data_IF_103278183909
#
_entry.id   IF_103278183909
#
_cell.length_a   1.000
_cell.length_b   1.000
_cell.length_c   1.000
_cell.angle_alpha   90.00
_cell.angle_beta   90.00
_cell.angle_gamma   90.00
#
_symmetry.space_group_name_H-M   'P 1'
#
loop_
_entity.id
_entity.type
_entity.pdbx_description
1 polymer ?
#
# COMPACT_ATOMS: atom_id res chain seq x y z
N UNK A 1 1.69 8.83 12.83
CA UNK A 1 2.55 9.19 12.16
C UNK A 1 3.93 9.05 13.61
N UNK A 2 3.56 10.03 14.63
CA UNK A 2 4.13 10.08 16.01
C UNK A 2 4.09 8.59 16.85
N UNK A 3 2.87 7.86 16.92
CA UNK A 3 3.24 6.41 17.89
C UNK A 3 3.73 5.46 17.16
N UNK A 4 4.05 5.60 15.57
CA UNK A 4 5.03 4.70 14.63
C UNK A 4 6.57 5.04 15.07
N UNK A 5 6.71 6.43 15.06
CA UNK A 5 7.72 6.77 15.12
C UNK A 5 8.06 6.60 16.15
N UNK A 6 7.65 6.55 17.76
CA UNK A 6 7.57 6.12 19.01
C UNK A 6 7.75 4.67 19.07
N UNK A 7 7.08 4.29 18.88
CA UNK A 7 6.88 3.03 19.05
C UNK A 7 7.29 1.35 18.27
N UNK A 8 7.26 1.66 17.31
CA UNK A 8 7.41 0.77 15.97
C UNK A 8 8.70 0.77 15.72
N UNK A 9 9.46 -0.99 14.99
CA UNK A 9 10.55 -1.43 15.26
C UNK A 9 10.57 -1.41 13.15
N UNK A 10 9.41 -2.27 12.60
CA UNK A 10 8.91 -1.73 11.50
C UNK A 10 7.42 -0.94 11.34
N UNK A 11 7.82 -0.14 10.19
CA UNK A 11 6.65 1.13 9.52
C UNK A 11 5.84 0.31 8.08
N UNK A 12 5.13 -0.39 7.89
CA UNK A 12 4.62 -0.98 6.97
C UNK A 12 3.30 -0.14 6.53
N UNK A 13 3.30 0.42 5.15
CA UNK A 13 2.66 1.13 4.25
C UNK A 13 2.15 0.78 3.36
N UNK A 14 1.41 0.74 2.65
CA UNK A 14 0.32 0.14 1.27
C UNK A 14 1.44 0.49 -0.08
N UNK A 15 0.84 -0.14 -1.19
CA UNK A 15 1.03 0.05 -2.37
C UNK A 15 0.43 1.15 -3.17
N UNK A 16 1.34 2.83 -2.78
CA UNK A 16 1.01 4.09 -3.26
C UNK A 16 1.93 4.50 -4.59
N UNK A 17 2.12 4.91 -5.53
CA UNK A 17 2.85 5.95 -6.15
C UNK A 17 4.29 6.25 -5.28
N UNK A 18 5.22 5.72 -5.80
CA UNK A 18 6.71 5.64 -5.52
C UNK A 18 6.88 7.06 -4.37
N UNK A 19 6.43 8.55 -5.55
CA UNK A 19 6.51 9.47 -5.10
C UNK A 19 5.97 9.66 -3.44
N UNK A 20 4.41 9.46 -3.69
CA UNK A 20 3.75 9.41 -2.25
C UNK A 20 3.85 8.83 -1.27
N UNK A 21 4.74 7.79 -1.64
CA UNK A 21 5.30 6.84 -0.66
C UNK A 21 6.69 6.79 0.14
N UNK A 22 7.49 7.77 -0.67
CA UNK A 22 8.58 8.60 -1.12
C UNK A 22 8.44 9.65 0.77
N UNK A 23 7.43 10.56 0.70
CA UNK A 23 7.31 11.50 1.32
C UNK A 23 6.64 10.78 3.09
N UNK A 24 5.23 9.71 2.71
CA UNK A 24 5.18 8.89 4.24
C UNK A 24 6.93 8.48 4.80
N UNK A 25 7.58 7.70 3.99
CA UNK A 25 8.70 7.17 4.52
C UNK A 25 9.88 8.43 5.36
N UNK A 26 9.68 9.52 4.70
CA UNK A 26 10.44 10.71 4.91
C UNK A 26 10.06 11.45 6.04
N UNK A 27 8.87 11.60 6.26
CA UNK A 27 7.75 11.63 7.60
C UNK A 27 7.74 11.37 8.75
N UNK A 28 7.78 9.41 8.45
CA UNK A 28 8.13 8.61 10.08
C UNK A 28 9.17 8.35 10.13
N UNK A 29 10.58 8.83 8.94
CA UNK A 29 11.67 9.06 9.55
C UNK A 29 12.05 9.67 10.67
N UNK A 30 12.03 11.27 9.83
CA UNK A 30 12.23 12.59 10.50
C UNK A 30 11.26 12.65 11.97
N UNK A 31 10.31 11.54 12.26
CA UNK A 31 9.87 11.46 14.00
C UNK A 31 10.64 11.09 14.30
N UNK A 32 11.06 9.43 14.17
CA UNK A 32 11.93 8.59 14.46
C UNK A 32 13.22 9.07 14.78
N UNK A 33 13.79 10.04 13.99
CA UNK A 33 15.13 10.49 14.65
C UNK A 33 15.06 11.70 15.40
N UNK A 34 13.73 12.30 15.41
CA UNK A 34 13.64 13.25 16.51
C UNK A 34 13.62 12.63 18.37
N UNK A 35 13.42 11.31 18.02
CA UNK A 35 13.45 10.84 18.94
C UNK A 35 14.46 9.62 19.20
N UNK A 36 15.81 9.71 18.81
CA UNK A 36 16.72 9.01 18.78
C UNK A 36 16.96 7.65 18.09
N UNK A 37 15.55 7.27 17.37
CA UNK A 37 15.37 5.76 17.21
C UNK A 37 15.91 6.25 15.76
N UNK A 38 16.06 4.58 14.85
CA UNK A 38 15.83 3.93 13.39
C UNK A 38 14.79 3.20 13.48
N UNK A 39 13.84 3.10 12.25
CA UNK A 39 12.42 2.54 11.73
C UNK A 39 12.96 1.63 10.65
N UNK A 40 12.87 0.58 10.59
CA UNK A 40 12.67 -0.07 9.12
C UNK A 40 11.67 -0.29 8.70
N UNK A 41 11.85 0.12 7.14
CA UNK A 41 10.52 0.17 6.50
C UNK A 41 9.77 -1.48 5.43
N UNK A 42 8.39 -1.38 5.63
CA UNK A 42 8.11 -2.03 4.59
C UNK A 42 6.81 -1.85 3.88
N UNK A 43 6.06 -2.76 2.36
CA UNK A 43 5.32 -2.23 1.58
C UNK A 43 4.25 -3.76 1.82
N UNK A 44 3.00 -3.23 1.53
CA UNK A 44 2.10 -4.30 1.08
C UNK A 44 1.91 -3.94 0.16
N UNK A 45 2.41 -5.22 -1.16
CA UNK A 45 1.69 -5.27 -2.53
C UNK A 45 0.94 -6.25 -2.91
N UNK A 46 0.08 -6.64 -3.58
CA UNK A 46 -0.33 -7.73 -4.29
C UNK A 46 0.23 -7.83 -5.74
N UNK A 47 1.08 -8.92 -5.56
CA UNK A 47 1.67 -8.96 -7.01
C UNK A 47 0.95 -10.72 -7.69
N UNK A 48 1.06 -10.17 -9.03
CA UNK A 48 0.34 -11.25 -9.91
C UNK A 48 1.65 -11.76 -11.11
N UNK A 49 2.39 -13.02 -10.50
CA UNK A 49 3.68 -13.27 -11.91
C UNK A 49 3.41 -13.96 -12.39
N UNK A 50 3.70 -13.92 -13.87
CA UNK A 50 3.26 -15.04 -14.90
C UNK A 50 4.99 -14.87 -15.66
N UNK A 51 4.69 -15.62 -16.46
CA UNK A 51 5.97 -16.11 -17.84
C UNK A 51 5.91 -14.59 -19.01
N UNK A 52 4.46 -14.00 -18.62
CA UNK A 52 5.04 -13.20 -19.57
C UNK A 52 3.83 -11.81 -18.98
N UNK A 53 4.18 -10.56 -19.32
CA UNK A 53 3.06 -9.59 -18.74
C UNK A 53 2.03 -10.14 -19.03
N UNK A 54 1.84 -9.97 -20.18
CA UNK A 54 0.21 -10.44 -21.02
C UNK A 54 -1.01 -11.34 -19.90
N UNK A 55 -0.49 -12.13 -19.42
CA UNK A 55 -0.34 -13.60 -18.76
C UNK A 55 -0.90 -12.85 -17.69
N UNK A 56 0.09 -11.66 -16.99
CA UNK A 56 -0.28 -11.36 -15.94
C UNK A 56 -1.81 -10.65 -16.16
N UNK A 57 -2.16 -9.81 -16.72
CA UNK A 57 -2.55 -8.58 -16.97
C UNK A 57 -3.93 -9.91 -17.26
N UNK A 58 -3.95 -10.78 -18.18
CA UNK A 58 -5.23 -11.75 -18.09
C UNK A 58 -5.62 -12.46 -16.86
N UNK A 59 -4.71 -12.74 -16.08
CA UNK A 59 -4.99 -13.33 -15.01
C UNK A 59 -5.69 -12.34 -14.15
N UNK A 60 -5.24 -10.65 -14.19
CA UNK A 60 -6.13 -10.14 -13.20
C UNK A 60 -7.47 -9.61 -13.66
N UNK A 61 -7.80 -9.50 -14.98
CA UNK A 61 -9.04 -9.43 -15.61
C UNK A 61 -9.78 -10.45 -15.35
N UNK A 62 -9.61 -11.71 -15.76
CA UNK A 62 -10.52 -13.06 -14.85
C UNK A 62 -10.45 -12.73 -13.61
N UNK A 63 -9.75 -12.64 -12.58
CA UNK A 63 -10.36 -12.41 -11.61
C UNK A 63 -11.23 -11.08 -10.81
N UNK A 64 -11.06 -10.16 -11.55
CA UNK A 64 -12.20 -9.05 -11.62
C UNK A 64 -13.03 -9.88 -12.38
N UNK A 65 -13.10 -10.26 -13.27
CA UNK A 65 -14.73 -10.96 -13.95
C UNK A 65 -15.73 -12.01 -13.10
N UNK A 66 -14.61 -12.47 -12.30
CA UNK A 66 -15.52 -13.51 -11.26
C UNK A 66 -16.17 -12.44 -10.30
N UNK A 67 -16.00 -11.35 -10.07
CA UNK A 67 -16.87 -10.37 -9.72
C UNK A 67 -17.83 -9.97 -9.94
N UNK A 68 -19.41 -9.49 -9.48
CA UNK A 68 -20.29 -8.79 -9.55
C UNK A 68 -20.10 -7.28 -9.67
N UNK A 69 -20.06 -6.66 -10.71
CA UNK A 69 -19.75 -5.67 -10.94
C UNK A 69 -20.32 -4.27 -9.75
N UNK A 70 -21.95 -4.54 -9.48
CA UNK A 70 -22.42 -4.06 -8.01
C UNK A 70 -21.13 -4.00 -6.71
N UNK A 71 -20.76 -5.39 -6.68
CA UNK A 71 -19.54 -5.50 -5.44
C UNK A 71 -18.42 -4.56 -6.03
N UNK A 72 -18.20 -4.21 -6.70
CA UNK A 72 -16.67 -3.86 -7.30
C UNK A 72 -16.79 -2.64 -7.29
N UNK A 73 -17.78 -1.86 -7.85
CA UNK A 73 -18.33 -0.69 -7.21
C UNK A 73 -18.54 0.07 -5.85
N UNK A 74 -19.05 -0.83 -5.29
CA UNK A 74 -19.26 -0.63 -3.76
C UNK A 74 -17.77 -0.58 -3.54
N UNK A 75 -17.05 -1.65 -3.44
CA UNK A 75 -15.75 -1.49 -2.83
C UNK A 75 -15.03 -0.20 -2.95
N UNK A 76 -14.97 -0.15 -4.74
CA UNK A 76 -14.35 1.41 -4.76
C UNK A 76 -14.68 2.55 -4.05
N UNK A 77 -15.87 2.91 -3.81
CA UNK A 77 -16.89 3.66 -2.94
C UNK A 77 -16.28 3.87 -2.04
N UNK A 78 -15.94 2.87 -0.76
CA UNK A 78 -15.32 2.32 0.34
C UNK A 78 -14.18 2.62 0.51
N UNK A 79 -13.05 2.50 -0.33
CA UNK A 79 -11.92 2.52 -0.58
C UNK A 79 -11.47 4.08 -0.97
N UNK A 80 -12.14 5.04 -1.64
CA UNK A 80 -12.17 6.21 -1.62
C UNK A 80 -12.72 7.34 -0.76
N UNK A 81 -13.52 6.73 0.40
CA UNK A 81 -13.90 6.97 1.40
C UNK A 81 -12.93 6.74 2.66
N UNK A 82 -11.85 5.75 2.71
CA UNK A 82 -11.11 5.22 3.99
C UNK A 82 -9.90 5.64 3.54
N UNK A 83 -9.26 6.52 2.46
CA UNK A 83 -7.97 7.03 2.24
C UNK A 83 -8.23 8.49 2.48
N UNK A 84 -8.04 8.86 4.23
CA UNK A 84 -8.24 10.16 4.60
C UNK A 84 -7.39 9.96 5.87
#
# INVERSE_FOLDING_TARGET
GPVAAAHADTYLTWGEPPAAVKEKIDWIRGLAEEQGRTVRFGIRLHTISRDSSREAWATADRLLGDLDPETVAAAQQALGKSES
#
